data_IF_563385510233
#
_entry.id   IF_563385510233
#
_cell.length_a   1.000
_cell.length_b   1.000
_cell.length_c   1.000
_cell.angle_alpha   90.00
_cell.angle_beta   90.00
_cell.angle_gamma   90.00
#
_symmetry.space_group_name_H-M   'P 1'
#
loop_
_entity.id
_entity.type
_entity.pdbx_description
1 polymer ?
#
# COMPACT_ATOMS: atom_id res chain seq x y z
N UNK A 1 4.24 -22.93 0.30
CA UNK A 1 2.75 -21.91 0.74
C UNK A 1 2.72 -20.87 0.35
N UNK A 2 3.85 -19.85 0.60
CA UNK A 2 3.99 -18.60 0.52
C UNK A 2 3.70 -18.34 -1.35
N UNK A 3 4.09 -18.60 -2.45
CA UNK A 3 3.76 -18.73 -3.82
C UNK A 3 2.74 -19.14 -4.02
N UNK A 4 1.97 -19.82 -3.39
CA UNK A 4 0.66 -20.24 -4.74
C UNK A 4 -0.07 -19.00 -3.87
N UNK A 5 -0.29 -18.78 -2.62
CA UNK A 5 -1.03 -17.78 -2.12
C UNK A 5 -0.95 -15.87 -3.54
N UNK A 6 0.50 -15.87 -3.26
CA UNK A 6 0.41 -14.51 -4.18
C UNK A 6 0.51 -14.60 -5.63
N UNK A 7 0.62 -16.11 -6.42
CA UNK A 7 0.12 -16.59 -7.69
C UNK A 7 -1.96 -16.10 -7.76
N UNK A 8 -2.27 -16.69 -6.71
CA UNK A 8 -4.01 -16.99 -6.82
C UNK A 8 -3.96 -15.55 -6.23
N UNK A 9 -3.79 -14.88 -5.43
CA UNK A 9 -3.92 -13.21 -5.20
C UNK A 9 -3.69 -12.60 -6.43
N UNK A 10 -2.87 -13.15 -6.89
CA UNK A 10 -2.90 -11.96 -8.36
C UNK A 10 -3.64 -12.58 -9.10
N UNK A 11 -4.03 -14.17 -9.55
CA UNK A 11 -5.52 -14.16 -10.58
C UNK A 11 -5.99 -13.73 -10.35
N UNK A 12 -7.18 -13.32 -9.04
CA UNK A 12 -7.72 -12.78 -8.79
C UNK A 12 -7.79 -11.47 -8.80
N UNK A 13 -6.78 -10.28 -9.09
CA UNK A 13 -7.14 -8.98 -9.58
C UNK A 13 -7.39 -9.12 -10.66
N UNK A 14 -7.63 -7.58 -10.92
CA UNK A 14 -8.54 -7.11 -11.83
C UNK A 14 -8.23 -7.54 -13.51
N UNK A 15 -7.05 -6.92 -13.55
CA UNK A 15 -5.83 -6.75 -15.21
C UNK A 15 -6.11 -8.50 -15.35
N UNK A 16 -5.40 -8.94 -14.68
CA UNK A 16 -4.98 -10.83 -14.61
C UNK A 16 -7.13 -11.30 -15.10
N UNK A 17 -7.77 -11.17 -14.47
CA UNK A 17 -8.79 -11.70 -14.13
C UNK A 17 -9.42 -11.30 -15.89
N UNK A 18 -9.57 -9.64 -15.81
CA UNK A 18 -10.04 -9.51 -17.02
C UNK A 18 -9.35 -10.29 -18.67
N UNK A 19 -8.17 -10.37 -18.55
CA UNK A 19 -6.91 -11.33 -19.38
C UNK A 19 -7.87 -12.68 -19.73
N UNK A 20 -8.05 -13.21 -18.41
CA UNK A 20 -8.12 -14.73 -18.35
C UNK A 20 -9.74 -14.51 -19.28
N UNK A 21 -10.49 -13.65 -19.04
CA UNK A 21 -11.85 -13.42 -19.27
C UNK A 21 -11.83 -13.79 -20.87
N UNK A 22 -10.78 -13.07 -21.26
CA UNK A 22 -10.56 -12.49 -23.17
C UNK A 22 -10.11 -13.80 -23.23
N UNK A 23 -8.65 -14.30 -22.73
CA UNK A 23 -8.88 -16.12 -23.28
C UNK A 23 -9.55 -17.09 -23.26
N UNK A 24 -10.10 -16.70 -22.23
CA UNK A 24 -11.08 -18.21 -22.17
C UNK A 24 -12.34 -17.74 -23.50
N UNK A 25 -12.76 -16.67 -23.63
CA UNK A 25 -12.99 -16.64 -24.64
C UNK A 25 -12.62 -17.29 -26.11
N UNK A 26 -11.22 -16.97 -26.16
CA UNK A 26 -10.79 -18.19 -27.79
C UNK A 26 -10.68 -19.05 -27.38
N UNK A 27 -10.82 -20.15 -26.51
CA UNK A 27 -10.99 -21.11 -26.01
C UNK A 27 -12.35 -21.95 -26.23
N UNK A 28 -13.41 -21.23 -26.17
CA UNK A 28 -14.68 -21.42 -26.23
C UNK A 28 -15.33 -20.95 -27.25
N UNK A 29 -14.95 -20.30 -28.31
CA UNK A 29 -15.19 -19.92 -29.85
C UNK A 29 -16.38 -20.64 -30.09
N UNK A 30 -16.12 -21.85 -30.21
CA UNK A 30 -17.47 -22.88 -30.94
C UNK A 30 -18.36 -22.83 -30.02
N UNK A 31 -18.51 -22.06 -28.76
CA UNK A 31 -19.62 -21.98 -27.99
C UNK A 31 -19.99 -20.70 -28.12
N UNK A 32 -20.17 -19.88 -28.99
CA UNK A 32 -20.42 -18.31 -29.52
C UNK A 32 -21.52 -17.67 -28.24
N UNK A 33 -22.40 -18.18 -27.76
CA UNK A 33 -23.18 -17.51 -26.70
C UNK A 33 -22.18 -16.94 -25.78
N UNK A 34 -21.35 -18.56 -25.46
CA UNK A 34 -20.60 -18.11 -24.17
C UNK A 34 -19.10 -17.00 -24.45
N UNK A 35 -18.50 -17.64 -25.72
CA UNK A 35 -17.70 -16.60 -25.99
C UNK A 35 -18.14 -14.95 -25.86
N UNK A 36 -19.17 -14.91 -26.42
CA UNK A 36 -19.92 -13.25 -26.51
C UNK A 36 -19.83 -13.14 -25.05
N UNK A 37 -20.24 -13.93 -23.77
CA UNK A 37 -20.48 -13.40 -22.63
C UNK A 37 -19.39 -12.95 -22.10
N UNK A 38 -18.25 -14.00 -22.36
CA UNK A 38 -16.49 -13.97 -21.85
C UNK A 38 -16.42 -12.24 -22.15
N UNK A 39 -16.45 -12.16 -23.64
CA UNK A 39 -16.12 -10.54 -23.61
C UNK A 39 -16.63 -9.53 -23.22
N UNK A 40 -18.19 -9.89 -23.12
CA UNK A 40 -19.06 -8.72 -22.50
C UNK A 40 -18.58 -8.34 -21.61
N UNK A 41 -18.75 -9.62 -20.30
CA UNK A 41 -17.92 -9.24 -18.89
C UNK A 41 -16.76 -8.82 -18.69
N UNK A 42 -15.73 -9.05 -19.58
CA UNK A 42 -14.29 -9.11 -19.65
C UNK A 42 -14.30 -7.21 -20.05
N UNK A 43 -15.07 -6.68 -21.07
CA UNK A 43 -15.37 -5.19 -20.97
C UNK A 43 -15.94 -4.55 -20.41
N UNK A 44 -17.14 -4.67 -19.53
CA UNK A 44 -17.73 -4.15 -18.82
C UNK A 44 -16.73 -3.99 -17.38
N UNK A 45 -16.11 -5.08 -16.71
CA UNK A 45 -15.25 -5.48 -16.18
C UNK A 45 -14.24 -3.94 -15.80
N UNK A 46 -13.60 -3.78 -17.14
CA UNK A 46 -12.84 -3.08 -17.60
C UNK A 46 -13.19 -1.41 -17.73
N UNK A 47 -14.77 -1.33 -18.08
CA UNK A 47 -15.22 -0.03 -18.18
C UNK A 47 -15.28 0.36 -16.69
N UNK A 48 -15.98 -0.33 -16.03
CA UNK A 48 -16.42 -0.12 -14.13
C UNK A 48 -15.19 0.10 -13.61
N UNK A 49 -14.24 -0.10 -13.97
CA UNK A 49 -12.91 -0.23 -13.34
C UNK A 49 -11.68 1.02 -13.40
N UNK A 50 -12.17 1.19 -14.74
CA UNK A 50 -11.30 2.60 -14.71
C UNK A 50 -12.16 3.68 -15.40
N UNK A 51 -13.32 3.78 -14.87
CA UNK A 51 -14.38 4.97 -14.41
C UNK A 51 -14.08 5.58 -12.93
N UNK A 52 -14.84 6.53 -12.73
CA UNK A 52 -14.84 7.59 -11.86
C UNK A 52 -15.93 6.93 -11.14
N UNK A 53 -16.97 6.37 -11.44
CA UNK A 53 -17.80 5.57 -10.70
C UNK A 53 -17.01 4.46 -9.75
N UNK A 54 -16.00 3.43 -10.00
CA UNK A 54 -15.28 2.49 -9.50
C UNK A 54 -14.40 3.87 -8.32
N UNK A 55 -13.85 4.82 -8.85
CA UNK A 55 -12.82 5.47 -7.42
C UNK A 55 -14.20 5.72 -6.40
N UNK A 56 -15.16 6.34 -6.74
CA UNK A 56 -16.29 6.34 -5.63
C UNK A 56 -16.91 5.96 -4.71
N UNK A 57 -17.07 4.33 -5.36
CA UNK A 57 -17.75 3.24 -4.26
C UNK A 57 -16.20 2.13 -4.21
N UNK A 58 -15.30 2.43 -4.50
CA UNK A 58 -14.73 1.26 -4.04
C UNK A 58 -12.94 2.29 -3.34
N UNK A 59 -12.64 2.94 -3.77
CA UNK A 59 -11.58 3.89 -3.51
C UNK A 59 -11.89 5.04 -2.29
N UNK A 60 -12.53 5.71 -2.86
CA UNK A 60 -13.18 6.77 -1.60
C UNK A 60 -13.49 6.43 -0.08
N UNK A 61 -14.27 5.22 -0.06
CA UNK A 61 -14.85 4.64 0.99
C UNK A 61 -13.32 3.96 2.26
N UNK A 62 -12.32 3.72 1.62
CA UNK A 62 -11.09 3.09 2.20
C UNK A 62 -10.46 4.56 2.89
N UNK A 63 -10.48 5.59 2.04
CA UNK A 63 -8.92 6.52 2.10
C UNK A 63 -9.66 7.63 2.72
N UNK A 64 -10.83 7.63 3.29
CA UNK A 64 -11.85 8.46 4.01
C UNK A 64 -12.00 8.05 4.98
N UNK A 65 -11.41 6.94 5.82
CA UNK A 65 -11.89 6.20 7.35
C UNK A 65 -10.77 7.05 8.13
N UNK A 66 -9.60 7.39 7.68
CA UNK A 66 -8.83 7.74 8.60
C UNK A 66 -8.38 9.58 8.02
N UNK A 67 -8.74 10.60 8.64
CA UNK A 67 -8.33 12.17 8.25
C UNK A 67 -7.09 12.09 8.15
N UNK A 68 -6.62 13.64 7.07
CA UNK A 68 -5.01 13.74 7.24
C UNK A 68 -5.07 14.18 8.73
N UNK A 69 -3.81 13.77 8.97
CA UNK A 69 -3.38 14.29 10.50
C UNK A 69 -2.18 15.37 10.64
N UNK A 70 -2.80 16.21 10.85
CA UNK A 70 -1.81 17.66 11.65
C UNK A 70 -1.93 17.35 12.93
N UNK A 71 -2.00 17.07 14.00
CA UNK A 71 -2.17 17.18 15.37
C UNK A 71 -0.77 16.98 15.89
N UNK A 72 0.02 18.18 16.44
CA UNK A 72 1.19 17.99 16.87
C UNK A 72 1.39 16.70 17.83
N UNK A 73 2.68 16.45 17.74
CA UNK A 73 2.74 14.83 18.92
C UNK A 73 3.45 15.16 20.36
N UNK A 74 3.05 15.38 20.95
CA UNK A 74 3.08 15.63 22.73
C UNK A 74 4.46 14.46 22.78
N UNK A 75 5.51 14.76 23.70
CA UNK A 75 6.50 14.24 23.69
C UNK A 75 7.52 13.33 23.09
N UNK A 76 8.12 12.21 23.59
CA UNK A 76 9.17 11.37 22.24
C UNK A 76 8.24 10.74 21.65
N UNK A 77 8.51 10.50 20.18
CA UNK A 77 7.78 10.13 19.49
C UNK A 77 8.44 9.34 18.49
N UNK A 78 8.07 8.20 18.01
CA UNK A 78 8.22 7.48 16.76
C UNK A 78 7.16 7.67 15.37
N UNK A 79 7.55 8.08 14.51
CA UNK A 79 7.08 8.21 13.46
C UNK A 79 7.49 6.65 11.99
N UNK A 80 6.47 5.90 12.12
CA UNK A 80 6.65 4.52 11.55
C UNK A 80 6.05 4.86 10.17
N UNK A 81 6.60 4.37 9.03
CA UNK A 81 6.66 4.23 7.79
C UNK A 81 6.81 3.44 7.06
N UNK A 82 5.47 2.67 7.19
CA UNK A 82 5.46 1.63 6.04
C UNK A 82 6.05 1.36 4.67
N UNK A 83 6.67 -0.19 4.41
CA UNK A 83 7.27 -0.02 3.40
C UNK A 83 6.39 -0.13 1.94
N UNK A 84 6.99 -0.18 1.09
CA UNK A 84 5.87 -0.51 -0.39
C UNK A 84 6.95 -1.18 -1.24
N UNK A 85 7.65 0.05 -2.17
CA UNK A 85 8.80 -0.73 -3.65
C UNK A 85 10.00 0.39 -3.57
N UNK A 86 10.57 -0.22 -4.54
CA UNK A 86 12.28 0.36 -4.88
C UNK A 86 12.17 -0.04 -6.21
N UNK A 87 13.31 0.35 -7.00
CA UNK A 87 13.68 -0.39 -8.10
C UNK A 87 15.41 -0.18 -7.94
N UNK A 88 16.38 -0.81 -7.97
CA UNK A 88 17.67 -0.65 -8.03
C UNK A 88 17.84 0.10 -9.69
N UNK A 89 18.00 1.52 -9.71
CA UNK A 89 18.54 2.30 -10.82
C UNK A 89 19.80 2.33 -10.95
N UNK A 90 20.76 1.94 -12.02
CA UNK A 90 22.14 2.02 -11.62
C UNK A 90 22.59 3.65 -11.97
N UNK A 91 23.62 4.47 -10.82
CA UNK A 91 23.30 5.83 -11.12
C UNK A 91 22.76 6.43 -10.72
N UNK A 92 21.21 6.25 -10.41
CA UNK A 92 20.51 6.61 -9.38
C UNK A 92 20.21 6.93 -7.57
N UNK A 93 20.08 8.07 -7.07
CA UNK A 93 20.12 8.46 -5.71
C UNK A 93 18.72 7.65 -5.20
N UNK A 94 18.79 7.27 -4.31
CA UNK A 94 18.11 6.48 -2.98
C UNK A 94 16.79 7.28 -3.48
N UNK A 95 16.31 8.84 -3.59
CA UNK A 95 15.18 9.34 -4.04
C UNK A 95 14.76 8.82 -5.24
N UNK A 96 15.30 8.64 -5.93
CA UNK A 96 14.84 8.27 -7.52
C UNK A 96 14.65 6.79 -7.50
N UNK A 97 15.25 5.97 -6.60
CA UNK A 97 14.99 4.50 -6.58
C UNK A 97 13.87 4.29 -6.38
N UNK A 98 13.06 5.22 -5.06
CA UNK A 98 11.61 5.46 -4.57
C UNK A 98 10.68 5.08 -5.56
N UNK A 99 9.08 3.89 -5.34
CA UNK A 99 8.52 4.11 -5.92
C UNK A 99 7.57 5.37 -5.76
N UNK A 100 7.12 5.73 -6.83
CA UNK A 100 5.90 6.99 -6.21
C UNK A 100 5.26 6.87 -4.55
N UNK A 101 4.71 5.53 -4.46
CA UNK A 101 4.40 5.55 -3.24
C UNK A 101 4.64 5.35 -2.41
N UNK A 102 6.10 5.13 -2.23
CA UNK A 102 7.34 4.97 -0.94
C UNK A 102 7.62 6.40 -1.24
N UNK A 103 7.98 6.81 -2.26
CA UNK A 103 8.42 8.56 -1.65
C UNK A 103 7.17 9.43 -0.82
N UNK A 104 5.51 9.25 -1.40
CA UNK A 104 4.90 9.70 -0.76
C UNK A 104 4.75 9.50 0.56
N UNK A 105 4.76 8.35 0.80
CA UNK A 105 4.68 7.72 2.67
C UNK A 105 6.28 8.48 3.28
N UNK A 106 7.19 7.95 2.22
CA UNK A 106 8.35 8.61 3.08
C UNK A 106 8.12 9.86 3.28
N UNK A 107 7.74 11.46 1.88
CA UNK A 107 7.96 12.59 2.25
C UNK A 107 6.78 13.06 3.57
N UNK A 108 5.57 12.26 3.92
CA UNK A 108 4.51 12.59 5.03
C UNK A 108 5.19 11.94 6.32
N UNK A 109 5.92 10.78 6.30
CA UNK A 109 6.87 10.81 7.28
C UNK A 109 8.09 11.65 8.20
N UNK A 110 8.50 12.47 6.58
CA UNK A 110 9.23 13.69 7.29
C UNK A 110 8.26 14.78 7.14
N UNK A 111 7.25 14.93 7.27
CA UNK A 111 6.28 15.54 7.60
C UNK A 111 5.58 15.63 9.00
N UNK A 112 5.28 14.35 9.01
CA UNK A 112 4.69 14.09 10.38
C UNK A 112 5.93 14.14 11.90
N UNK A 113 7.06 13.93 11.39
CA UNK A 113 8.28 14.30 12.39
C UNK A 113 8.65 16.06 13.04
N UNK A 114 8.02 16.53 11.66
CA UNK A 114 8.44 18.38 11.90
C UNK A 114 7.08 18.91 12.92
N UNK A 115 5.66 17.80 13.39
CA UNK A 115 5.10 17.60 14.37
C UNK A 115 5.20 17.25 15.73
N UNK A 116 6.79 17.32 15.78
CA UNK A 116 6.84 16.54 17.45
C UNK A 116 8.55 16.86 17.30
N UNK A 117 8.45 17.02 19.02
CA UNK A 117 9.88 16.85 19.36
C UNK A 117 10.98 15.55 18.85
N UNK A 118 11.82 15.73 18.86
CA UNK A 118 13.12 14.62 19.28
C UNK A 118 12.43 13.37 18.92
N UNK A 119 11.55 13.01 17.40
CA UNK A 119 10.90 12.13 17.11
C UNK A 119 12.21 10.92 16.47
N UNK A 120 12.17 9.48 16.58
CA UNK A 120 12.87 9.34 15.47
C UNK A 120 12.14 8.30 14.28
N UNK A 121 12.82 8.44 13.31
CA UNK A 121 11.62 7.60 11.95
C UNK A 121 11.94 6.13 12.09
N UNK A 122 10.85 5.42 11.89
CA UNK A 122 11.20 3.79 11.20
C UNK A 122 11.14 3.67 10.09
N UNK A 123 11.47 2.78 9.29
CA UNK A 123 11.16 2.37 8.06
C UNK A 123 11.36 1.59 7.89
N UNK A 124 10.65 0.56 7.05
CA UNK A 124 10.81 -0.82 7.18
C UNK A 124 10.29 -1.43 5.56
N UNK A 125 10.96 -2.73 5.50
CA UNK A 125 10.59 -3.09 4.23
C UNK A 125 11.80 -4.35 3.65
N UNK A 126 11.30 -5.32 3.43
CA UNK A 126 12.22 -6.57 2.52
C UNK A 126 12.45 -5.96 1.19
N UNK A 127 13.47 -6.43 1.28
CA UNK A 127 14.46 -5.88 -0.46
C UNK A 127 13.38 -6.75 -1.55
N UNK A 128 12.73 -8.03 -1.23
CA UNK A 128 12.20 -9.13 -1.84
C UNK A 128 13.10 -10.00 -2.66
N UNK A 129 13.67 -10.72 -3.83
CA UNK A 129 14.14 -11.48 -4.73
C UNK A 129 14.49 -10.84 -5.64
N UNK A 130 13.73 -9.83 -6.18
CA UNK A 130 14.19 -9.01 -7.62
C UNK A 130 14.90 -7.68 -7.02
N UNK A 131 15.76 -7.41 -5.79
CA UNK A 131 16.78 -5.89 -5.26
C UNK A 131 17.31 -6.86 -4.64
N UNK A 132 18.52 -5.85 -5.01
CA UNK A 132 19.95 -5.84 -4.14
C UNK A 132 20.01 -5.69 -2.81
N UNK A 133 19.32 -4.60 -2.37
CA UNK A 133 18.71 -3.80 -1.30
C UNK A 133 17.35 -4.19 -0.88
N UNK A 134 17.33 -3.93 0.95
CA UNK A 134 16.27 -3.90 1.94
C UNK A 134 15.68 -2.34 1.22
N UNK A 135 14.06 -2.91 0.81
CA UNK A 135 13.52 -1.36 0.84
C UNK A 135 13.55 -0.25 2.06
N UNK A 136 13.82 -0.87 3.19
CA UNK A 136 14.23 0.00 4.72
C UNK A 136 15.24 0.66 4.42
N UNK A 137 16.45 -0.15 3.91
CA UNK A 137 17.65 0.66 3.53
C UNK A 137 17.81 1.88 2.36
N UNK A 138 17.14 1.59 1.12
CA UNK A 138 16.43 2.57 0.40
C UNK A 138 15.78 4.10 1.10
N UNK A 139 15.10 3.42 1.57
CA UNK A 139 14.07 4.60 2.14
C UNK A 139 14.83 5.37 3.58
N UNK A 140 15.54 4.81 4.15
CA UNK A 140 16.52 5.34 5.17
C UNK A 140 17.24 6.38 4.45
N UNK A 141 18.09 5.73 3.34
CA UNK A 141 19.12 6.63 2.43
C UNK A 141 18.79 7.57 2.15
N UNK A 142 17.28 7.37 1.38
CA UNK A 142 16.43 8.76 0.91
C UNK A 142 16.20 9.75 2.05
N UNK A 143 15.91 9.25 3.14
CA UNK A 143 15.54 10.27 4.66
C UNK A 143 16.24 10.91 4.49
N UNK A 144 18.34 10.82 4.80
CA UNK A 144 19.23 11.39 4.58
C UNK A 144 19.25 11.90 3.41
N UNK A 145 18.95 11.44 2.41
CA UNK A 145 19.10 12.94 1.07
C UNK A 145 18.41 13.50 1.37
N UNK A 146 17.04 13.43 2.02
CA UNK A 146 15.90 14.83 2.34
C UNK A 146 16.48 15.31 3.40
N UNK A 147 17.29 15.11 4.03
CA UNK A 147 17.68 15.77 5.11
C UNK A 147 17.66 15.72 6.73
N UNK A 148 17.30 14.07 7.01
CA UNK A 148 16.96 13.39 7.98
C UNK A 148 18.41 13.25 8.92
N UNK A 149 18.81 13.33 9.91
CA UNK A 149 19.56 12.88 10.65
C UNK A 149 19.89 11.39 10.81
N UNK A 150 20.69 10.55 9.91
CA UNK A 150 20.59 9.25 10.12
C UNK A 150 20.80 8.88 11.86
N UNK A 151 21.18 9.14 12.46
CA UNK A 151 21.02 8.89 14.07
C UNK A 151 19.82 8.76 14.50
N UNK A 152 18.59 9.02 13.75
CA UNK A 152 17.06 9.60 14.26
C UNK A 152 16.37 7.82 13.72
N UNK A 153 16.98 7.60 12.56
CA UNK A 153 16.45 6.51 11.85
C UNK A 153 17.02 4.96 11.76
N UNK A 154 15.60 4.54 12.11
CA UNK A 154 15.62 2.62 12.56
C UNK A 154 15.06 1.99 11.35
N UNK A 155 15.98 0.80 11.31
CA UNK A 155 15.39 0.41 10.01
C UNK A 155 14.48 -1.46 10.25
N UNK A 156 13.77 -1.55 9.93
CA UNK A 156 13.05 -2.79 9.87
C UNK A 156 13.86 -3.51 8.49
N UNK A 157 14.75 -3.91 8.01
CA UNK A 157 15.14 -4.41 6.63
C UNK A 157 14.45 -5.61 6.43
N UNK A 158 13.69 -6.41 7.31
CA UNK A 158 13.26 -8.20 7.22
C UNK A 158 11.89 -8.11 7.37
N UNK A 159 10.92 -6.64 7.52
CA UNK A 159 9.63 -7.55 7.23
C UNK A 159 9.17 -7.14 5.69
N UNK A 160 8.59 -8.30 6.00
CA UNK A 160 8.13 -8.78 4.78
C UNK A 160 6.77 -7.84 4.09
N UNK A 161 5.88 -8.08 5.39
CA UNK A 161 4.13 -7.59 5.30
C UNK A 161 4.03 -7.36 6.68
N UNK A 162 2.98 -6.43 6.22
CA UNK A 162 2.43 -5.24 7.75
C UNK A 162 2.01 -6.39 8.80
N UNK A 163 1.73 -7.35 9.50
CA UNK A 163 2.13 -8.54 10.22
C UNK A 163 3.47 -8.64 10.73
N UNK A 164 4.78 -8.82 10.14
CA UNK A 164 6.04 -8.57 10.51
C UNK A 164 6.01 -6.83 10.49
N UNK A 165 6.06 -6.24 9.93
CA UNK A 165 6.38 -4.55 10.45
C UNK A 165 5.53 -4.75 11.80
N UNK A 166 4.81 -4.59 12.15
CA UNK A 166 3.89 -4.54 13.61
C UNK A 166 4.58 -5.25 15.00
N UNK A 167 4.97 -6.73 13.83
CA UNK A 167 6.01 -7.64 15.26
C UNK A 167 7.25 -6.53 15.25
N UNK A 168 8.14 -6.28 14.78
CA UNK A 168 9.23 -5.66 14.94
C UNK A 168 8.97 -4.00 15.71
N UNK A 169 8.20 -3.29 15.30
CA UNK A 169 7.74 -2.48 15.90
C UNK A 169 7.59 -3.03 17.40
N UNK A 170 6.53 -3.98 17.74
CA UNK A 170 6.16 -4.49 19.58
C UNK A 170 7.39 -4.83 20.17
N UNK A 171 8.66 -5.63 19.36
CA UNK A 171 9.76 -6.51 19.93
C UNK A 171 11.19 -5.26 20.07
N UNK A 172 10.93 -4.06 19.73
CA UNK A 172 11.72 -3.26 19.55
C UNK A 172 11.16 -1.64 20.30
N UNK A 173 10.17 -1.65 20.52
CA UNK A 173 9.42 -0.44 21.00
C UNK A 173 8.38 -0.59 22.44
N UNK A 174 7.72 -2.16 22.64
CA UNK A 174 6.85 -2.79 22.95
C UNK A 174 5.69 -1.80 23.13
N UNK A 175 5.28 -1.39 23.85
CA UNK A 175 3.42 -0.40 23.76
C UNK A 175 3.80 1.00 23.58
N UNK A 176 4.92 1.34 23.00
CA UNK A 176 4.91 2.93 23.12
C UNK A 176 4.33 3.40 21.66
N UNK A 177 3.67 4.68 22.12
CA UNK A 177 2.81 5.29 20.74
C UNK A 177 3.46 5.23 19.38
N UNK A 178 2.30 5.15 18.35
CA UNK A 178 3.30 5.07 17.29
C UNK A 178 2.48 5.86 16.36
N UNK A 179 2.89 7.13 15.24
CA UNK A 179 2.76 7.90 14.50
C UNK A 179 2.85 6.81 13.05
N UNK A 180 1.65 6.19 12.71
CA UNK A 180 1.62 5.36 11.27
C UNK A 180 1.40 5.94 10.19
N UNK A 181 2.79 5.95 9.19
CA UNK A 181 2.36 6.00 7.63
C UNK A 181 1.97 5.31 7.25
N UNK A 182 0.98 5.22 6.03
CA UNK A 182 0.66 4.42 5.06
C UNK A 182 -0.38 5.41 3.75
N UNK A 183 -0.22 4.71 2.83
CA UNK A 183 -1.17 4.89 1.88
C UNK A 183 -2.55 5.06 2.54
N UNK A 184 -3.58 6.14 2.15
CA UNK A 184 -4.68 6.18 2.50
C UNK A 184 -5.55 5.05 2.74
N UNK A 185 -5.76 4.35 1.00
CA UNK A 185 -6.21 2.90 0.75
C UNK A 185 -5.67 1.72 1.96
N UNK A 186 -4.63 1.96 1.89
CA UNK A 186 -4.41 0.88 2.65
C UNK A 186 -3.99 0.90 4.60
N UNK A 187 -4.29 2.06 4.62
CA UNK A 187 -4.59 2.63 5.97
C UNK A 187 -5.54 1.68 7.18
N UNK A 188 -6.76 1.50 6.70
CA UNK A 188 -7.41 1.03 7.53
C UNK A 188 -6.98 -0.48 8.04
N UNK A 189 -6.49 -1.18 6.73
CA UNK A 189 -6.27 -2.76 7.60
C UNK A 189 -4.92 -2.65 8.01
N UNK A 190 -3.63 -1.75 7.82
CA UNK A 190 -2.89 -1.57 8.75
C UNK A 190 -3.03 -1.07 10.41
N UNK A 191 -4.10 -0.46 10.13
CA UNK A 191 -4.20 0.24 11.98
C UNK A 191 -4.89 -0.94 12.54
N UNK A 192 -6.01 -2.19 11.74
CA UNK A 192 -6.59 -3.21 12.59
C UNK A 192 -4.92 -4.41 12.64
N UNK A 193 -4.12 -4.42 11.97
CA UNK A 193 -3.03 -5.45 12.18
C UNK A 193 -2.30 -4.52 13.68
N UNK A 194 -2.05 -3.39 14.15
CA UNK A 194 -1.74 -2.98 14.78
C UNK A 194 -2.01 -2.72 16.06
N UNK A 195 -3.41 -2.65 15.88
CA UNK A 195 -4.62 -3.00 17.21
C UNK A 195 -4.79 -4.36 17.66
N UNK A 196 -5.21 -5.05 17.15
CA UNK A 196 -4.28 -6.36 17.50
C UNK A 196 -3.80 -6.87 17.45
N UNK A 197 -2.15 -6.30 17.63
CA UNK A 197 -0.89 -6.27 18.21
C UNK A 197 -1.16 -5.93 19.64
N UNK A 198 -2.03 -4.93 19.98
CA UNK A 198 -1.89 -4.29 21.37
C UNK A 198 -1.13 -3.11 21.10
N UNK A 199 -0.83 -2.49 19.70
CA UNK A 199 -0.60 -1.39 19.60
C UNK A 199 -1.39 0.44 19.41
N UNK A 200 -0.99 1.17 20.18
CA UNK A 200 -1.20 2.55 20.12
C UNK A 200 -0.98 3.15 18.87
N UNK A 201 -1.78 3.25 18.00
CA UNK A 201 -1.39 3.83 16.39
C UNK A 201 -1.81 4.84 16.17
N UNK A 202 -1.38 6.38 15.67
CA UNK A 202 -2.39 6.72 15.11
C UNK A 202 -2.04 7.82 14.08
N UNK A 203 -2.77 7.08 12.43
CA UNK A 203 -3.27 7.24 11.78
C UNK A 203 -2.55 8.52 10.59
N UNK A 204 -1.91 8.49 10.03
CA UNK A 204 -0.79 9.69 9.44
C UNK A 204 -1.26 8.94 7.96
N UNK A 205 -2.23 8.90 6.97
CA UNK A 205 -2.67 8.80 6.00
C UNK A 205 -2.05 9.55 4.67
N UNK A 206 -1.26 8.69 3.65
CA UNK A 206 -0.88 9.68 2.43
C UNK A 206 -1.20 9.09 0.95
N UNK A 207 -1.07 9.35 0.24
CA UNK A 207 -1.07 8.69 -1.31
C UNK A 207 -2.54 8.50 -2.02
N UNK A 208 -3.09 9.55 -1.47
CA UNK A 208 -4.81 9.29 -1.36
C UNK A 208 -4.80 9.54 -3.14
N UNK A 209 -5.70 8.31 -3.82
CA UNK A 209 -5.80 7.91 -4.88
C UNK A 209 -7.69 8.71 -5.48
N UNK A 210 -8.50 8.66 -4.11
CA UNK A 210 -9.93 8.95 -4.74
C UNK A 210 -10.05 10.67 -5.38
N UNK A 211 -9.49 11.05 -6.57
CA UNK A 211 -10.01 12.48 -7.04
C UNK A 211 -11.13 12.19 -7.83
N UNK A 212 -11.82 13.48 -8.02
CA UNK A 212 -12.89 13.68 -8.21
C UNK A 212 -12.59 13.78 -9.65
N UNK A 213 -13.05 13.13 -10.74
CA UNK A 213 -13.07 13.59 -12.18
C UNK A 213 -14.95 13.14 -12.76
N UNK A 214 -14.47 13.37 -14.23
CA UNK A 214 -15.92 13.30 -14.96
C UNK A 214 -16.15 11.65 -15.18
N UNK A 215 -17.63 11.71 -14.97
CA UNK A 215 -18.10 10.25 -15.30
C UNK A 215 -17.74 9.65 -16.11
N UNK A 216 -17.57 10.45 -17.41
CA UNK A 216 -17.10 9.85 -18.68
C UNK A 216 -15.40 9.85 -19.31
N UNK A 217 -15.09 9.72 -18.50
CA UNK A 217 -13.83 9.76 -18.74
C UNK A 217 -12.91 7.96 -17.81
N UNK A 218 -12.48 7.34 -18.94
CA UNK A 218 -11.59 5.96 -18.46
C UNK A 218 -10.38 5.90 -18.31
N UNK A 219 -9.94 5.95 -17.13
CA UNK A 219 -7.66 6.27 -17.09
C UNK A 219 -7.41 4.85 -16.17
N UNK A 220 -6.36 4.99 -16.56
CA UNK A 220 -5.73 3.61 -16.26
C UNK A 220 -4.95 4.41 -15.02
N UNK A 221 -5.11 5.07 -14.18
CA UNK A 221 -5.05 5.65 -12.67
C UNK A 221 -6.02 5.02 -12.13
N UNK A 222 -7.39 5.26 -12.74
CA UNK A 222 -8.73 5.03 -12.06
C UNK A 222 -8.64 2.87 -11.46
N UNK A 223 -8.03 2.66 -12.88
CA UNK A 223 -8.03 1.06 -12.87
C UNK A 223 -7.40 1.08 -11.53
N UNK A 224 -5.79 1.25 -11.67
CA UNK A 224 -4.99 0.77 -10.82
C UNK A 224 -5.27 1.76 -9.26
N UNK A 225 -6.08 2.43 -9.07
CA UNK A 225 -6.86 2.74 -7.93
C UNK A 225 -7.88 1.99 -7.58
N UNK A 226 -8.47 1.34 -8.92
CA UNK A 226 -9.67 0.42 -8.05
C UNK A 226 -9.04 -0.90 -7.45
N UNK A 227 -8.05 -1.50 -8.60
CA UNK A 227 -7.04 -2.66 -8.42
C UNK A 227 -6.44 -3.10 -6.93
N UNK A 228 -6.03 -1.88 -6.17
CA UNK A 228 -5.33 -1.71 -4.79
C UNK A 228 -6.44 -1.71 -4.18
N UNK A 229 -8.01 -0.81 -4.14
CA UNK A 229 -8.57 -1.16 -2.91
C UNK A 229 -9.16 -2.43 -3.30
N UNK A 230 -9.55 -2.77 -4.33
CA UNK A 230 -9.74 -4.20 -4.12
C UNK A 230 -8.87 -5.10 -2.96
N UNK A 231 -7.67 -5.15 -3.24
CA UNK A 231 -6.47 -5.76 -2.93
C UNK A 231 -6.85 -5.51 -1.75
N UNK A 232 -6.83 -4.35 -0.96
CA UNK A 232 -7.31 -3.83 0.62
C UNK A 232 -8.34 -4.77 1.20
N UNK A 233 -9.40 -5.09 0.32
CA UNK A 233 -10.91 -5.53 0.70
C UNK A 233 -10.32 -7.04 1.21
N UNK A 234 -9.96 -7.57 0.25
CA UNK A 234 -9.38 -8.87 0.11
C UNK A 234 -8.30 -9.05 0.94
N UNK A 235 -7.32 -7.88 1.39
CA UNK A 235 -6.62 -8.31 2.60
C UNK A 235 -7.36 -8.24 3.85
N UNK A 236 -9.02 -7.30 4.18
CA UNK A 236 -9.44 -7.21 5.50
C UNK A 236 -9.95 -8.57 5.52
N UNK A 237 -10.86 -8.85 4.77
CA UNK A 237 -11.19 -10.12 4.50
C UNK A 237 -10.38 -11.14 5.14
N UNK A 238 -9.62 -11.18 4.41
CA UNK A 238 -8.64 -12.60 5.22
C UNK A 238 -8.09 -12.29 6.30
N UNK A 239 -7.61 -11.11 6.77
CA UNK A 239 -7.47 -11.27 8.44
C UNK A 239 -8.54 -10.91 9.20
N UNK A 240 -9.92 -10.83 8.70
CA UNK A 240 -11.33 -11.74 9.41
C UNK A 240 -11.42 -12.74 9.65
N UNK A 241 -11.25 -13.69 8.84
CA UNK A 241 -11.18 -14.73 8.38
C UNK A 241 -9.86 -15.82 9.20
N UNK A 242 -8.66 -15.07 9.48
CA UNK A 242 -7.69 -15.61 10.36
C UNK A 242 -7.67 -15.40 11.79
N UNK A 243 -8.95 -14.39 12.36
CA UNK A 243 -8.84 -13.98 13.93
C UNK A 243 -10.10 -14.88 14.42
N UNK A 244 -10.33 -15.97 13.86
CA UNK A 244 -11.24 -16.88 14.42
C UNK A 244 -10.41 -18.35 14.27
#
# INVERSE_FOLDING_TARGET
MFWIKKVVSQVIMPVPFILLLLLLSLFIWRKPRLAKWAIASAFTLLLLLSSQFSVDYLVKPLETQYPINTTPIADTCVVMVLGSAHSDIEGATAVQSLSAVALARLTEGLRQLKLGQDCSLVVSGWGGELTQHPHAEVMAKAAVELGIDASRIIEFPLARDTLEEAHYFKESFGNQPVRLVTSASHMPRAMAIFSGKGLTASAAPTDFRARDDFYWRFTADNLLASQRALHEYIGRLWLWVKQE
#
